data_IF_625342569140
#
_entry.id   IF_625342569140
#
_cell.length_a   1.000
_cell.length_b   1.000
_cell.length_c   1.000
_cell.angle_alpha   90.00
_cell.angle_beta   90.00
_cell.angle_gamma   90.00
#
_symmetry.space_group_name_H-M   'P 1'
#
loop_
_entity.id
_entity.type
_entity.pdbx_description
1 polymer ?
#
# COMPACT_ATOMS: atom_id res chain seq x y z
N UNK A 1 4.07 -19.40 11.20
CA UNK A 1 4.47 -19.76 9.72
C UNK A 1 4.90 -18.33 10.18
N UNK A 2 6.17 -17.50 10.08
CA UNK A 2 6.71 -16.55 10.35
C UNK A 2 7.08 -15.97 9.02
N UNK A 3 6.43 -14.46 8.59
CA UNK A 3 6.25 -14.11 7.66
C UNK A 3 7.21 -13.35 7.80
N UNK A 4 8.35 -12.94 7.11
CA UNK A 4 9.83 -12.15 7.25
C UNK A 4 9.37 -11.09 7.17
N UNK A 5 9.74 -9.94 7.79
CA UNK A 5 9.55 -8.63 6.89
C UNK A 5 10.28 -8.34 5.61
N UNK A 6 11.19 -8.72 5.26
CA UNK A 6 11.80 -8.89 4.02
C UNK A 6 10.65 -8.41 2.87
N UNK A 7 10.03 -9.94 3.08
CA UNK A 7 8.76 -10.21 2.47
C UNK A 7 7.54 -8.78 2.71
N UNK A 8 7.14 -8.51 3.86
CA UNK A 8 6.36 -7.79 4.02
C UNK A 8 7.01 -6.18 3.14
N UNK A 9 8.39 -5.59 3.69
CA UNK A 9 9.00 -4.66 2.34
C UNK A 9 8.73 -4.64 1.42
N UNK A 10 8.93 -5.95 0.28
CA UNK A 10 8.81 -6.27 -0.55
C UNK A 10 7.42 -5.93 -1.19
N UNK A 11 6.27 -6.56 -0.66
CA UNK A 11 5.37 -6.10 -0.84
C UNK A 11 4.55 -5.09 -0.37
N UNK A 12 5.05 -4.49 0.30
CA UNK A 12 4.87 -3.09 0.67
C UNK A 12 5.58 -2.06 -0.59
N UNK A 13 6.99 -2.41 -1.44
CA UNK A 13 7.58 -1.80 -2.35
C UNK A 13 6.52 -2.29 -3.69
N UNK A 14 6.03 -3.06 -4.14
CA UNK A 14 5.36 -3.57 -4.87
C UNK A 14 3.98 -2.64 -5.24
N UNK A 15 3.50 -2.66 -4.31
CA UNK A 15 2.13 -1.58 -3.89
C UNK A 15 2.42 -0.14 -4.04
N UNK A 16 3.27 0.14 -3.73
CA UNK A 16 3.77 1.82 -3.82
C UNK A 16 4.13 2.04 -5.56
N UNK A 17 4.57 0.72 -6.00
CA UNK A 17 5.26 1.27 -7.53
C UNK A 17 3.47 1.05 -8.27
N UNK A 18 2.53 -0.11 -7.94
CA UNK A 18 1.17 -0.44 -8.49
C UNK A 18 0.31 0.89 -8.01
N UNK A 19 0.26 1.56 -7.43
CA UNK A 19 -0.25 2.82 -6.93
C UNK A 19 0.58 4.12 -7.96
N UNK A 20 1.85 4.11 -8.01
CA UNK A 20 2.28 5.09 -9.02
C UNK A 20 2.15 4.99 -9.97
N UNK A 21 2.19 3.51 -10.84
CA UNK A 21 1.47 3.27 -12.48
C UNK A 21 0.06 3.62 -12.46
N UNK A 22 -0.83 3.33 -11.73
CA UNK A 22 -2.46 3.72 -11.57
C UNK A 22 -2.64 5.56 -11.54
N UNK A 23 -1.57 6.13 -11.29
CA UNK A 23 -1.60 7.49 -10.69
C UNK A 23 -1.44 8.12 -12.09
N UNK A 24 -0.17 7.46 -12.84
CA UNK A 24 -0.20 8.09 -14.22
C UNK A 24 -1.26 7.05 -15.51
N UNK A 25 -1.64 6.03 -15.01
CA UNK A 25 -2.78 5.72 -16.04
C UNK A 25 -3.77 6.97 -15.75
N UNK A 26 -3.99 7.64 -14.79
CA UNK A 26 -5.02 8.72 -14.44
C UNK A 26 -4.72 10.08 -15.05
N UNK A 27 -3.39 10.06 -14.97
CA UNK A 27 -2.92 11.39 -15.74
C UNK A 27 -2.80 11.35 -17.08
N UNK A 28 -2.53 10.33 -17.24
CA UNK A 28 -2.36 10.19 -18.97
C UNK A 28 -3.53 9.98 -19.57
N UNK A 29 -4.71 9.59 -19.19
CA UNK A 29 -5.89 9.23 -19.61
C UNK A 29 -6.88 10.16 -20.56
N UNK A 30 -7.20 10.26 -21.98
CA UNK A 30 -7.75 11.16 -22.14
C UNK A 30 -9.30 11.44 -21.52
N UNK A 31 -9.69 12.09 -20.93
CA UNK A 31 -11.41 12.69 -19.97
C UNK A 31 -12.35 12.27 -21.42
N UNK A 32 -12.20 11.70 -22.49
CA UNK A 32 -13.41 11.50 -23.48
C UNK A 32 -14.26 10.74 -22.86
N UNK A 33 -15.68 10.48 -22.68
CA UNK A 33 -16.79 10.03 -22.72
C UNK A 33 -16.35 8.65 -22.70
N UNK A 34 -15.74 7.95 -23.87
CA UNK A 34 -15.52 6.17 -23.91
C UNK A 34 -14.47 5.85 -22.88
N UNK A 35 -13.77 6.85 -21.94
CA UNK A 35 -12.94 5.99 -21.49
C UNK A 35 -13.13 7.00 -19.75
N UNK A 36 -14.58 7.20 -19.48
CA UNK A 36 -15.07 7.70 -18.56
C UNK A 36 -14.86 6.58 -17.13
N UNK A 37 -15.53 5.47 -18.06
CA UNK A 37 -15.71 3.82 -16.61
C UNK A 37 -14.89 3.55 -16.60
N UNK A 38 -13.47 3.42 -18.08
CA UNK A 38 -12.11 3.36 -17.15
C UNK A 38 -11.14 3.98 -16.06
N UNK A 39 -11.45 5.16 -16.33
CA UNK A 39 -11.00 6.58 -15.68
C UNK A 39 -11.27 6.04 -13.73
N UNK A 40 -13.03 5.43 -14.08
CA UNK A 40 -13.34 5.66 -12.85
C UNK A 40 -12.85 4.18 -12.08
N UNK A 41 -12.79 3.11 -12.59
CA UNK A 41 -12.41 1.67 -12.40
C UNK A 41 -10.12 2.05 -12.45
N UNK A 42 -9.95 2.70 -12.32
CA UNK A 42 -8.78 3.09 -12.11
C UNK A 42 -8.64 3.82 -11.36
N UNK A 43 -9.68 4.81 -10.99
CA UNK A 43 -9.61 5.77 -9.16
C UNK A 43 -9.81 4.34 -8.70
N UNK A 44 -11.01 4.17 -8.53
CA UNK A 44 -11.33 2.69 -7.47
C UNK A 44 -10.20 2.33 -7.52
N UNK A 45 -9.49 1.56 -8.29
CA UNK A 45 -7.74 0.40 -7.63
C UNK A 45 -7.10 1.68 -7.30
N UNK A 46 -6.68 2.37 -7.60
CA UNK A 46 -5.65 3.73 -7.00
C UNK A 46 -6.36 3.95 -5.62
N UNK A 47 -7.62 4.31 -5.11
CA UNK A 47 -7.68 4.14 -4.12
C UNK A 47 -7.76 2.75 -3.15
N UNK A 48 -8.36 2.04 -3.67
CA UNK A 48 -7.68 0.61 -2.78
C UNK A 48 -6.50 0.41 -2.19
N UNK A 49 -5.35 0.57 -3.39
CA UNK A 49 -4.21 0.11 -3.14
C UNK A 49 -3.33 1.07 -2.67
N UNK A 50 -3.93 2.81 -2.33
CA UNK A 50 -3.55 3.19 -1.06
C UNK A 50 -4.11 2.99 0.11
N UNK A 51 -5.59 2.19 0.47
CA UNK A 51 -5.90 2.35 1.55
C UNK A 51 -5.25 0.99 2.30
N UNK A 52 -4.68 0.04 1.12
CA UNK A 52 -3.95 -1.29 1.67
C UNK A 52 -2.53 -1.14 2.02
N UNK A 53 -1.64 0.11 1.52
CA UNK A 53 -0.91 0.35 1.82
C UNK A 53 -0.69 1.19 3.21
N UNK A 54 -2.05 1.72 2.95
CA UNK A 54 -1.91 3.05 4.55
C UNK A 54 -2.12 1.54 6.18
N UNK A 55 -2.99 0.42 5.64
CA UNK A 55 -3.33 -0.75 6.59
C UNK A 55 -1.98 -1.54 6.70
N UNK A 56 -0.97 -1.63 5.97
CA UNK A 56 0.10 -2.54 6.19
C UNK A 56 1.13 -1.83 7.18
N UNK A 57 1.58 -0.06 6.61
CA UNK A 57 2.14 0.81 7.06
C UNK A 57 1.68 0.31 8.97
N UNK A 58 0.14 0.74 9.05
CA UNK A 58 -0.19 0.80 10.54
C UNK A 58 0.08 -0.35 11.05
N UNK A 59 0.12 -1.74 10.47
CA UNK A 59 0.16 -2.91 10.85
C UNK A 59 1.61 -3.24 11.35
N UNK A 60 2.49 -2.50 10.33
CA UNK A 60 4.07 -2.66 11.22
C UNK A 60 4.56 -2.00 11.99
N UNK A 61 3.76 -0.75 12.10
CA UNK A 61 3.76 0.39 13.26
C UNK A 61 3.41 -0.15 14.82
N UNK A 62 2.80 -0.81 14.65
CA UNK A 62 1.92 -1.43 15.40
C UNK A 62 2.62 -2.59 16.22
N UNK A 63 3.34 -3.76 14.83
CA UNK A 63 4.27 -4.72 15.65
C UNK A 63 5.18 -4.26 15.95
N UNK A 64 6.42 -2.93 15.57
CA UNK A 64 7.03 -2.72 15.83
C UNK A 64 6.95 -1.96 17.01
N UNK A 65 5.76 -1.15 17.77
CA UNK A 65 5.53 -1.08 19.36
C UNK A 65 5.17 -2.19 20.03
N UNK A 66 4.55 -3.20 19.70
CA UNK A 66 4.75 -3.88 20.61
C UNK A 66 5.74 -4.32 20.57
N UNK A 67 6.56 -4.73 19.96
CA UNK A 67 8.18 -5.49 20.08
C UNK A 67 8.81 -4.44 20.82
N UNK A 68 8.83 -2.83 20.96
CA UNK A 68 9.37 -2.59 21.48
C UNK A 68 8.64 -1.98 23.62
N UNK A 69 7.58 -2.53 23.94
CA UNK A 69 7.25 -2.72 24.71
C UNK A 69 7.58 -4.07 25.42
N UNK A 70 8.17 -4.93 24.90
CA UNK A 70 8.64 -6.65 24.63
C UNK A 70 10.19 -6.94 25.62
N UNK A 71 10.70 -5.65 25.37
CA UNK A 71 12.44 -5.60 25.96
C UNK A 71 12.25 -5.94 27.36
N UNK A 72 12.26 -7.55 28.06
CA UNK A 72 12.57 -7.54 29.55
C UNK A 72 13.64 -6.49 29.88
N UNK A 73 13.75 -5.61 30.81
CA UNK A 73 14.76 -4.89 31.22
C UNK A 73 15.73 -6.15 31.88
N UNK A 74 16.57 -6.62 31.54
CA UNK A 74 17.85 -6.99 32.06
C UNK A 74 17.65 -6.64 33.44
N UNK A 75 17.24 -7.14 34.44
CA UNK A 75 18.18 -7.36 35.92
C UNK A 75 19.05 -7.68 36.19
#
# INVERSE_FOLDING_TARGET
>A
MAILFAEIDQQAANLKKARAVLSVLLDTMPGTGANEDITWLISLAHGTVHDTIKALEAAVDADLKSRGKGAPAKA
#
